data_IF_153656400734
#
_entry.id   IF_153656400734
#
_cell.length_a   1.000
_cell.length_b   1.000
_cell.length_c   1.000
_cell.angle_alpha   90.00
_cell.angle_beta   90.00
_cell.angle_gamma   90.00
#
_symmetry.space_group_name_H-M   'P 1'
#
loop_
_entity.id
_entity.type
_entity.pdbx_description
1 polymer ?
#
# COMPACT_ATOMS: atom_id res chain seq x y z
N UNK A 1 32.19 -4.53 1.71
CA UNK A 1 33.04 -4.30 2.03
C UNK A 1 34.07 -3.86 0.79
N UNK A 2 34.15 -3.16 -0.04
CA UNK A 2 35.22 -3.00 -1.35
C UNK A 2 35.83 -1.97 -1.64
N UNK A 3 37.08 -1.82 -1.19
CA UNK A 3 38.05 -1.16 -1.28
C UNK A 3 38.43 -0.53 -3.32
N UNK A 4 38.11 0.28 -3.55
CA UNK A 4 38.44 1.01 -4.95
C UNK A 4 40.16 1.40 -4.71
N UNK A 5 40.81 0.39 -5.40
CA UNK A 5 42.42 1.20 -5.92
C UNK A 5 42.19 2.26 -6.71
N UNK A 6 42.65 3.91 -6.35
CA UNK A 6 43.07 4.94 -6.63
C UNK A 6 44.21 4.62 -7.97
N UNK A 7 44.32 4.19 -9.29
CA UNK A 7 45.44 4.68 -9.72
C UNK A 7 45.90 5.63 -10.26
N UNK A 8 46.85 6.79 -9.47
CA UNK A 8 46.80 7.94 -10.10
C UNK A 8 48.24 7.95 -10.81
N UNK A 9 47.88 8.19 -11.86
CA UNK A 9 49.00 8.64 -13.48
C UNK A 9 49.31 9.78 -13.43
N UNK A 10 50.35 10.64 -13.07
CA UNK A 10 50.81 11.85 -12.96
C UNK A 10 52.07 11.71 -13.85
N UNK A 11 51.78 11.95 -15.52
CA UNK A 11 52.57 12.51 -16.37
C UNK A 11 52.78 13.71 -16.09
N UNK A 12 54.07 13.62 -15.87
CA UNK A 12 54.88 15.30 -15.83
C UNK A 12 55.25 15.87 -16.73
N UNK A 13 54.68 16.74 -17.20
CA UNK A 13 55.16 17.37 -18.72
C UNK A 13 56.51 17.86 -18.73
N UNK A 14 57.44 17.11 -19.11
CA UNK A 14 59.23 17.37 -19.56
C UNK A 14 58.77 18.61 -20.37
N UNK A 15 59.28 19.83 -19.77
CA UNK A 15 59.11 21.08 -20.65
C UNK A 15 60.50 21.12 -20.85
N UNK A 16 61.30 20.02 -21.71
CA UNK A 16 62.44 20.61 -22.83
C UNK A 16 62.11 22.08 -23.78
N UNK A 17 62.78 22.85 -23.60
CA UNK A 17 63.35 23.68 -23.71
C UNK A 17 64.53 23.72 -24.74
N UNK A 18 64.04 23.05 -26.20
CA UNK A 18 65.14 23.15 -27.32
C UNK A 18 65.61 24.58 -27.70
N UNK A 19 66.86 24.88 -27.34
CA UNK A 19 67.92 25.87 -27.96
C UNK A 19 67.92 25.35 -29.45
N UNK A 20 67.48 26.20 -30.42
CA UNK A 20 67.41 26.28 -31.75
C UNK A 20 68.51 26.92 -32.28
N UNK A 21 69.70 26.74 -32.51
CA UNK A 21 70.75 27.81 -32.25
C UNK A 21 70.82 28.45 -34.10
N UNK A 22 69.82 29.02 -34.83
CA UNK A 22 70.08 29.45 -35.94
C UNK A 22 69.15 30.13 -36.42
N UNK A 23 69.28 31.71 -36.34
CA UNK A 23 68.98 32.95 -37.44
C UNK A 23 67.42 33.04 -38.18
N UNK A 24 66.23 33.40 -36.86
CA UNK A 24 65.33 34.22 -37.76
C UNK A 24 65.00 35.24 -36.30
N UNK A 25 65.30 36.14 -36.32
CA UNK A 25 64.83 37.08 -35.43
C UNK A 25 63.10 37.29 -35.75
N UNK A 26 62.40 36.35 -35.37
CA UNK A 26 61.12 36.46 -34.99
C UNK A 26 60.74 37.07 -34.31
N UNK A 27 60.46 38.16 -33.92
CA UNK A 27 59.37 39.04 -32.71
C UNK A 27 58.39 38.15 -31.97
N UNK A 28 58.60 37.40 -32.25
CA UNK A 28 57.76 36.47 -31.18
C UNK A 28 58.36 35.85 -29.83
N UNK A 29 59.11 36.61 -28.76
CA UNK A 29 59.32 36.37 -27.84
C UNK A 29 58.44 36.92 -26.83
N UNK A 30 57.60 36.11 -26.72
CA UNK A 30 56.86 35.74 -25.66
C UNK A 30 57.81 35.47 -24.50
N UNK A 31 57.89 36.64 -23.70
CA UNK A 31 58.59 36.29 -22.62
C UNK A 31 58.47 34.88 -21.87
N UNK A 32 59.53 34.59 -21.27
CA UNK A 32 59.33 33.30 -20.59
C UNK A 32 57.89 33.29 -19.19
N UNK A 33 57.84 34.50 -18.91
CA UNK A 33 57.56 35.53 -18.27
C UNK A 33 55.72 35.46 -18.84
N UNK A 34 55.33 35.99 -19.70
CA UNK A 34 54.31 36.27 -20.48
C UNK A 34 53.78 34.80 -20.38
N UNK A 35 54.35 33.90 -21.03
CA UNK A 35 53.81 32.01 -21.26
C UNK A 35 53.32 32.13 -19.59
N UNK A 36 54.55 31.69 -18.20
CA UNK A 36 53.70 31.61 -16.89
C UNK A 36 52.80 32.43 -16.48
N UNK A 37 52.51 33.54 -16.83
CA UNK A 37 51.20 34.23 -16.83
C UNK A 37 49.71 33.91 -18.01
N UNK A 38 50.28 32.99 -19.14
CA UNK A 38 48.85 32.41 -19.58
C UNK A 38 48.76 31.02 -18.59
N UNK A 39 49.77 30.02 -18.52
CA UNK A 39 49.39 29.34 -17.96
C UNK A 39 48.93 29.18 -16.64
N UNK A 40 49.17 29.96 -15.42
CA UNK A 40 48.74 30.77 -14.35
C UNK A 40 47.19 30.82 -14.78
N UNK A 41 46.66 31.66 -15.45
CA UNK A 41 45.49 32.12 -15.42
C UNK A 41 44.37 30.57 -16.39
N UNK A 42 45.56 29.86 -17.18
CA UNK A 42 44.67 28.94 -17.66
C UNK A 42 44.66 27.78 -16.41
N UNK A 43 45.15 27.88 -15.39
CA UNK A 43 45.53 26.70 -14.13
C UNK A 43 44.24 27.21 -13.30
N UNK A 44 44.03 28.72 -13.35
CA UNK A 44 43.15 29.35 -12.28
C UNK A 44 41.99 29.05 -13.00
N UNK A 45 41.70 29.38 -13.77
CA UNK A 45 40.44 28.78 -14.82
C UNK A 45 39.83 27.49 -14.68
N UNK A 46 41.35 26.63 -14.87
CA UNK A 46 40.23 24.90 -14.37
C UNK A 46 40.35 24.57 -12.83
N UNK A 47 40.99 25.62 -12.34
CA UNK A 47 40.83 25.28 -10.70
C UNK A 47 38.95 25.52 -10.39
N UNK A 48 38.82 26.99 -10.68
CA UNK A 48 37.57 27.55 -10.75
C UNK A 48 36.23 26.12 -11.38
N UNK A 49 36.76 26.10 -12.63
CA UNK A 49 35.93 24.68 -13.18
C UNK A 49 36.15 23.64 -12.29
N UNK A 50 36.83 23.00 -11.70
CA UNK A 50 36.73 21.97 -11.01
C UNK A 50 36.48 22.22 -9.38
N UNK A 51 35.98 23.45 -9.16
CA UNK A 51 35.67 23.51 -7.71
C UNK A 51 34.33 23.80 -7.89
N UNK A 52 33.96 24.36 -8.84
CA UNK A 52 31.92 24.14 -9.30
C UNK A 52 31.71 22.63 -9.25
N UNK A 53 32.50 21.85 -10.17
CA UNK A 53 32.37 20.62 -10.33
C UNK A 53 31.80 20.03 -9.27
N UNK A 54 32.98 20.03 -8.46
CA UNK A 54 32.70 19.87 -7.13
C UNK A 54 31.66 20.02 -5.71
N UNK A 55 31.07 21.48 -6.50
CA UNK A 55 30.25 22.03 -5.26
C UNK A 55 28.78 21.53 -5.86
N UNK A 56 28.53 20.93 -7.14
CA UNK A 56 27.91 20.35 -8.24
C UNK A 56 27.86 18.79 -7.09
N UNK A 57 28.80 18.00 -7.45
CA UNK A 57 28.52 16.85 -7.21
C UNK A 57 28.50 16.56 -5.95
N UNK A 58 29.01 17.77 -4.25
CA UNK A 58 28.39 17.62 -3.65
C UNK A 58 27.07 17.87 -2.64
N UNK A 59 26.44 19.14 -3.25
CA UNK A 59 25.00 19.13 -3.49
C UNK A 59 23.67 17.71 -4.45
N UNK A 60 24.80 17.00 -5.72
CA UNK A 60 24.08 15.72 -5.98
C UNK A 60 24.12 14.88 -4.44
N UNK A 61 25.04 15.01 -3.90
CA UNK A 61 25.71 14.08 -2.69
C UNK A 61 24.57 14.05 -1.85
N UNK A 62 24.39 15.55 -1.12
CA UNK A 62 23.54 15.88 -0.08
C UNK A 62 21.84 15.29 -0.54
N UNK A 63 21.32 15.49 -1.89
CA UNK A 63 20.03 15.46 -2.03
C UNK A 63 20.12 13.55 -1.92
N UNK A 64 20.99 12.55 -2.20
CA UNK A 64 20.73 11.60 -1.81
C UNK A 64 19.83 10.75 -0.88
N UNK A 65 18.97 10.16 -0.75
CA UNK A 65 18.25 10.05 0.35
C UNK A 65 19.06 8.76 0.77
N UNK A 66 19.05 8.72 2.36
CA UNK A 66 20.09 7.88 3.26
C UNK A 66 19.59 6.49 2.73
N UNK A 67 20.77 5.53 3.01
CA UNK A 67 20.73 4.27 3.04
C UNK A 67 19.90 3.55 3.39
N UNK A 68 19.58 3.57 4.75
CA UNK A 68 19.19 3.18 5.70
C UNK A 68 17.32 3.38 5.49
N UNK A 69 17.16 4.92 4.87
CA UNK A 69 15.47 4.98 4.39
C UNK A 69 15.30 4.32 3.43
N UNK A 70 16.00 3.72 2.04
CA UNK A 70 16.15 3.04 1.15
C UNK A 70 15.60 1.51 1.25
N UNK A 71 16.42 1.32 2.49
CA UNK A 71 16.15 -0.11 3.02
C UNK A 71 14.96 -0.26 3.98
N UNK A 72 14.67 0.52 4.19
CA UNK A 72 13.45 0.40 5.47
C UNK A 72 11.74 0.39 3.54
N UNK A 73 11.98 1.30 3.41
CA UNK A 73 11.36 1.24 1.86
C UNK A 73 11.33 -0.34 1.43
N UNK A 74 12.23 -0.79 1.15
CA UNK A 74 12.46 -2.51 0.10
C UNK A 74 11.47 -3.27 1.36
N UNK A 75 12.21 -3.00 2.88
CA UNK A 75 11.13 -4.32 3.39
C UNK A 75 10.05 -4.07 3.60
N UNK A 76 9.10 -2.58 3.86
CA UNK A 76 7.78 -2.46 3.94
C UNK A 76 7.19 -3.07 2.32
N UNK A 77 8.20 -2.42 1.48
CA UNK A 77 7.36 -2.79 0.00
C UNK A 77 7.14 -4.69 -0.36
N UNK A 78 8.08 -5.75 0.32
CA UNK A 78 8.42 -6.73 0.43
C UNK A 78 7.14 -7.02 1.33
N UNK A 79 6.60 -6.66 2.81
CA UNK A 79 5.91 -6.77 3.22
C UNK A 79 4.69 -6.69 2.71
N UNK A 80 4.39 -5.78 2.07
CA UNK A 80 3.18 -5.28 1.48
C UNK A 80 2.76 -5.82 0.08
N UNK A 81 3.81 -6.93 -0.78
CA UNK A 81 4.22 -8.06 -1.73
C UNK A 81 3.32 -9.26 -0.71
N UNK A 82 4.00 -10.03 0.54
CA UNK A 82 4.02 -10.59 1.02
C UNK A 82 2.45 -10.53 1.70
N UNK A 83 1.58 -9.32 1.68
CA UNK A 83 0.06 -8.96 2.43
C UNK A 83 -0.77 -9.08 1.23
N UNK A 84 -0.22 -8.50 -0.09
CA UNK A 84 -1.21 -8.86 -1.18
C UNK A 84 -1.25 -10.05 -1.59
N UNK A 85 -0.07 -10.72 -1.93
CA UNK A 85 -0.27 -12.37 -1.93
C UNK A 85 -0.96 -13.30 -1.39
N UNK A 86 -1.32 -12.74 0.44
CA UNK A 86 -1.76 -13.77 1.11
C UNK A 86 -3.62 -13.16 1.30
N UNK A 87 -4.00 -12.18 0.65
CA UNK A 87 -5.22 -11.48 0.62
C UNK A 87 -5.63 -12.19 -0.61
N UNK A 88 -4.86 -12.04 -2.22
CA UNK A 88 -5.61 -12.91 -2.90
C UNK A 88 -5.76 -14.16 -3.30
N UNK A 89 -5.07 -14.95 -2.33
CA UNK A 89 -5.19 -16.52 -2.17
C UNK A 89 -6.06 -16.50 -1.46
N UNK A 90 -6.90 -15.47 -0.10
CA UNK A 90 -8.05 -15.79 0.61
C UNK A 90 -8.97 -15.67 -0.40
N UNK A 91 -8.70 -14.17 -1.32
CA UNK A 91 -9.67 -13.96 -2.18
C UNK A 91 -10.66 -15.31 -3.19
N UNK A 92 -9.15 -16.08 -3.54
CA UNK A 92 -9.54 -17.08 -4.23
C UNK A 92 -10.27 -18.01 -3.40
N UNK A 93 -9.82 -18.57 -2.32
CA UNK A 93 -10.67 -19.46 -1.19
C UNK A 93 -12.06 -19.13 -1.41
N UNK A 94 -12.35 -18.00 -0.99
CA UNK A 94 -13.72 -17.32 -0.85
C UNK A 94 -14.52 -17.27 -1.84
N UNK A 95 -13.74 -17.58 -2.92
CA UNK A 95 -14.94 -17.32 -4.21
C UNK A 95 -15.31 -18.97 -4.72
N UNK A 96 -14.45 -19.61 -4.60
CA UNK A 96 -14.15 -21.08 -4.34
C UNK A 96 -15.63 -21.84 -3.39
N UNK A 97 -15.43 -21.09 -1.87
CA UNK A 97 -16.81 -21.77 -1.08
C UNK A 97 -17.89 -21.29 -1.55
N UNK A 98 -17.76 -19.93 -2.27
CA UNK A 98 -19.07 -19.17 -2.87
C UNK A 98 -20.06 -19.85 -3.71
N UNK A 99 -19.04 -20.29 -4.94
CA UNK A 99 -19.46 -21.54 -5.92
C UNK A 99 -19.88 -22.98 -5.44
N UNK A 100 -19.05 -23.47 -4.32
CA UNK A 100 -19.66 -24.74 -3.71
C UNK A 100 -20.73 -24.50 -2.77
N UNK A 101 -21.08 -23.44 -2.50
CA UNK A 101 -22.70 -22.94 -1.70
C UNK A 101 -23.82 -23.05 -2.96
N UNK A 102 -23.21 -22.11 -4.01
CA UNK A 102 -24.20 -22.01 -5.14
C UNK A 102 -24.37 -23.54 -5.53
N UNK A 103 -23.27 -24.10 -5.58
CA UNK A 103 -23.59 -25.94 -6.58
C UNK A 103 -24.41 -26.40 -5.25
N UNK A 104 -24.17 -26.34 -4.11
CA UNK A 104 -25.40 -26.96 -3.39
C UNK A 104 -26.50 -26.95 -3.19
N UNK A 105 -27.20 -25.15 -3.04
CA UNK A 105 -28.16 -24.76 -3.06
C UNK A 105 -28.73 -24.91 -4.44
N UNK A 106 -28.33 -25.24 -5.94
CA UNK A 106 -29.00 -25.78 -7.14
C UNK A 106 -29.38 -27.16 -6.93
N UNK A 107 -28.20 -28.02 -6.23
CA UNK A 107 -29.03 -29.20 -6.08
C UNK A 107 -29.87 -29.12 -5.35
N UNK A 108 -30.35 -28.47 -3.95
CA UNK A 108 -31.26 -28.67 -3.05
C UNK A 108 -32.55 -27.99 -3.88
N UNK A 109 -32.62 -27.07 -4.88
CA UNK A 109 -33.76 -26.58 -5.48
C UNK A 109 -34.10 -26.97 -6.16
N UNK A 110 -33.35 -28.04 -6.98
CA UNK A 110 -33.67 -28.98 -8.31
C UNK A 110 -34.51 -30.31 -7.31
N UNK A 111 -34.13 -30.49 -6.33
CA UNK A 111 -35.33 -31.60 -5.56
C UNK A 111 -36.11 -31.20 -5.24
N UNK A 112 -35.86 -29.89 -4.31
CA UNK A 112 -37.62 -29.56 -3.92
C UNK A 112 -38.29 -29.56 -5.57
N UNK A 113 -37.87 -28.75 -6.32
CA UNK A 113 -38.57 -28.73 -7.70
C UNK A 113 -39.33 -30.51 -7.75
N UNK A 114 -38.34 -31.38 -7.81
CA UNK A 114 -38.88 -33.00 -8.09
C UNK A 114 -40.09 -33.19 -7.00
N UNK A 115 -40.01 -32.56 -5.76
CA UNK A 115 -40.67 -33.46 -4.75
C UNK A 115 -42.45 -32.72 -5.11
N UNK A 116 -42.00 -30.96 -4.69
CA UNK A 116 -43.17 -30.23 -4.82
C UNK A 116 -43.42 -29.35 -6.09
N UNK A 117 -42.88 -29.62 -7.12
CA UNK A 117 -43.07 -29.25 -8.39
C UNK A 117 -42.06 -28.00 -8.45
N UNK A 118 -42.49 -27.31 -9.95
CA UNK A 118 -41.45 -25.89 -10.61
C UNK A 118 -41.94 -24.98 -9.28
N UNK A 119 -43.16 -24.87 -8.98
CA UNK A 119 -43.43 -23.63 -7.92
C UNK A 119 -43.45 -23.99 -6.47
N UNK A 120 -42.51 -24.60 -6.54
CA UNK A 120 -42.35 -25.36 -4.93
C UNK A 120 -42.19 -24.08 -4.02
N UNK A 121 -41.87 -22.87 -4.46
CA UNK A 121 -41.41 -21.59 -3.35
C UNK A 121 -43.58 -21.22 -3.33
N UNK A 122 -44.26 -21.44 -4.02
CA UNK A 122 -45.99 -20.93 -3.85
C UNK A 122 -46.04 -22.43 -2.96
N UNK A 123 -45.73 -23.54 -3.47
CA UNK A 123 -46.46 -24.52 -2.58
C UNK A 123 -46.15 -24.73 -1.46
N UNK A 124 -44.52 -24.07 -0.87
CA UNK A 124 -44.56 -24.13 0.62
C UNK A 124 -44.69 -22.81 1.20
N UNK A 125 -45.49 -21.78 0.27
CA UNK A 125 -46.12 -20.26 1.21
C UNK A 125 -43.97 -20.40 1.68
N UNK A 126 -43.16 -20.32 1.12
CA UNK A 126 -42.31 -19.32 0.98
C UNK A 126 -42.05 -18.35 0.00
N UNK A 127 -42.24 -17.07 1.35
CA UNK A 127 -41.74 -15.55 0.45
C UNK A 127 -40.66 -15.59 -0.52
N UNK A 128 -40.92 -15.41 -1.64
CA UNK A 128 -39.72 -15.15 -2.74
C UNK A 128 -38.97 -13.98 -2.08
N UNK A 129 -37.30 -13.87 -1.95
CA UNK A 129 -36.80 -13.22 -1.24
C UNK A 129 -36.98 -12.15 -1.94
N UNK A 130 -37.35 -11.15 -0.69
CA UNK A 130 -38.04 -9.69 -1.57
C UNK A 130 -36.77 -9.22 -1.83
N UNK A 131 -36.76 -8.66 -3.02
CA UNK A 131 -35.86 -7.93 -4.08
C UNK A 131 -35.74 -6.72 -4.16
N UNK A 132 -36.84 -6.03 -3.51
CA UNK A 132 -37.10 -4.39 -3.96
C UNK A 132 -36.25 -3.87 -2.06
N UNK A 133 -35.13 -3.14 -2.69
CA UNK A 133 -34.29 -1.74 -2.11
C UNK A 133 -33.40 -2.46 -1.07
N UNK A 134 -32.44 -1.83 -1.67
CA UNK A 134 -31.01 -2.23 -1.52
C UNK A 134 -30.46 -3.70 -1.45
N UNK A 135 -29.59 -4.06 -2.07
CA UNK A 135 -28.88 -5.02 -1.86
C UNK A 135 -27.82 -5.42 -0.83
N UNK A 136 -28.66 -6.37 -0.52
CA UNK A 136 -27.92 -6.77 0.84
C UNK A 136 -28.88 -7.93 1.47
N UNK A 137 -29.45 -9.21 0.67
CA UNK A 137 -29.77 -10.30 1.36
C UNK A 137 -29.72 -11.23 0.96
N UNK A 138 -28.27 -11.86 1.51
CA UNK A 138 -27.44 -13.24 1.40
C UNK A 138 -28.25 -13.86 2.47
N UNK A 139 -29.35 -14.54 1.78
CA UNK A 139 -30.05 -16.29 3.09
C UNK A 139 -28.70 -16.81 3.47
N UNK A 140 -27.90 -16.79 4.30
CA UNK A 140 -26.75 -17.48 4.42
C UNK A 140 -26.02 -17.28 5.78
N UNK A 141 -26.14 -16.87 6.99
CA UNK A 141 -25.98 -16.32 8.18
C UNK A 141 -24.39 -16.74 8.47
N UNK A 142 -23.80 -15.81 9.35
CA UNK A 142 -22.63 -15.57 9.44
C UNK A 142 -21.20 -16.09 9.56
N UNK A 143 -20.64 -14.83 8.20
CA UNK A 143 -19.14 -14.28 8.88
C UNK A 143 -19.47 -12.96 8.94
N UNK A 144 -19.05 -11.93 9.91
CA UNK A 144 -18.89 -10.78 9.93
C UNK A 144 -17.38 -9.95 9.63
N UNK A 145 -16.98 -10.49 8.08
CA UNK A 145 -15.81 -9.54 7.86
C UNK A 145 -16.50 -8.21 7.43
N UNK A 146 -16.58 -7.32 8.37
CA UNK A 146 -17.13 -5.66 7.59
C UNK A 146 -15.53 -5.35 7.39
N UNK A 147 -15.47 -5.31 6.05
CA UNK A 147 -14.44 -5.15 4.80
C UNK A 147 -14.77 -3.73 4.44
N UNK A 148 -14.71 -2.65 5.19
CA UNK A 148 -14.34 -1.00 4.50
C UNK A 148 -13.56 -1.53 3.66
N UNK A 149 -14.02 -1.00 2.16
CA UNK A 149 -13.54 -0.55 1.35
C UNK A 149 -14.20 0.95 0.62
N UNK A 150 -13.69 2.11 0.81
CA UNK A 150 -13.79 3.01 0.63
C UNK A 150 -13.14 3.68 -0.27
N UNK A 151 -13.23 3.56 -2.34
CA UNK A 151 -13.14 4.15 -3.23
C UNK A 151 -14.41 4.38 -3.99
N UNK A 152 -15.42 4.34 -4.30
CA UNK A 152 -16.01 5.31 -5.10
C UNK A 152 -17.01 6.54 -4.74
N UNK A 153 -16.55 7.41 -5.18
CA UNK A 153 -17.22 8.73 -6.04
C UNK A 153 -18.92 8.85 -5.52
N UNK A 154 -19.36 10.09 -4.59
CA UNK A 154 -20.00 10.61 -4.94
C UNK A 154 -20.93 10.94 -6.33
N UNK A 155 -21.81 10.72 -6.53
CA UNK A 155 -22.87 11.24 -7.29
C UNK A 155 -23.89 10.50 -6.54
N UNK A 156 -24.52 12.18 -6.25
CA UNK A 156 -26.03 11.62 -5.77
C UNK A 156 -27.05 12.54 -7.01
N UNK A 157 -28.00 11.71 -6.95
CA UNK A 157 -29.17 12.71 -7.47
C UNK A 157 -29.99 14.14 -6.95
N UNK A 158 -29.52 15.08 -7.60
CA UNK A 158 -30.56 15.74 -6.80
C UNK A 158 -31.66 16.58 -7.85
N UNK A 159 -32.86 16.29 -8.57
CA UNK A 159 -33.83 16.95 -9.31
C UNK A 159 -34.12 18.26 -8.68
N UNK A 160 -34.11 19.63 -9.27
CA UNK A 160 -35.14 20.36 -9.88
C UNK A 160 -35.41 21.66 -8.07
N UNK A 161 -34.47 22.17 -8.04
CA UNK A 161 -35.58 23.73 -8.31
C UNK A 161 -34.56 24.66 -8.94
N UNK A 162 -34.88 25.26 -9.90
CA UNK A 162 -34.33 26.29 -10.88
C UNK A 162 -34.46 27.78 -9.99
N UNK A 163 -33.08 28.13 -9.74
CA UNK A 163 -33.57 30.06 -10.07
C UNK A 163 -32.21 30.62 -10.18
N UNK A 164 -31.84 31.67 -11.36
CA UNK A 164 -30.67 31.97 -11.32
C UNK A 164 -30.10 32.64 -10.57
N UNK A 165 -29.18 32.90 -11.45
CA UNK A 165 -28.15 34.33 -10.95
C UNK A 165 -27.34 34.27 -9.45
N UNK A 166 -25.72 34.23 -9.32
CA UNK A 166 -24.88 35.50 -9.27
C UNK A 166 -23.24 34.45 -9.22
N UNK A 167 -22.26 34.93 -9.96
CA UNK A 167 -21.24 34.83 -9.37
C UNK A 167 -20.31 36.14 -8.71
N UNK A 168 -20.05 35.54 -7.31
CA UNK A 168 -19.73 36.75 -6.24
C UNK A 168 -18.60 36.10 -5.83
N UNK A 169 -17.05 36.14 -5.92
CA UNK A 169 -16.45 36.20 -5.52
C UNK A 169 -16.29 37.09 -3.86
N UNK A 170 -16.39 36.35 -2.88
CA UNK A 170 -15.90 36.13 -1.77
C UNK A 170 -15.83 34.81 -0.78
N UNK A 171 -14.09 35.04 -0.26
CA UNK A 171 -13.87 34.34 0.58
C UNK A 171 -14.58 34.12 1.85
N UNK A 172 -15.37 33.11 2.55
CA UNK A 172 -15.74 33.59 3.96
C UNK A 172 -14.79 33.64 5.13
N UNK A 173 -14.62 34.33 5.81
CA UNK A 173 -13.76 34.66 6.95
C UNK A 173 -14.77 33.60 7.97
N UNK A 174 -13.72 32.36 7.98
CA UNK A 174 -14.17 31.28 9.13
C UNK A 174 -14.18 31.58 10.54
N UNK A 175 -15.30 31.68 11.54
CA UNK A 175 -15.15 31.89 12.49
C UNK A 175 -14.64 30.93 13.44
N UNK A 176 -13.23 30.99 13.91
CA UNK A 176 -12.47 30.43 14.89
C UNK A 176 -12.91 29.60 15.80
N UNK A 177 -14.06 30.04 16.36
CA UNK A 177 -15.16 29.03 17.25
C UNK A 177 -15.78 28.05 16.77
N UNK A 178 -16.11 28.08 16.01
CA UNK A 178 -16.78 27.17 15.24
C UNK A 178 -15.65 26.19 14.78
N UNK A 179 -14.76 26.12 14.52
CA UNK A 179 -13.28 25.13 14.28
C UNK A 179 -13.23 24.14 15.52
N UNK A 180 -13.16 25.31 16.30
CA UNK A 180 -12.99 24.45 17.94
C UNK A 180 -14.16 23.60 18.19
N UNK A 181 -15.34 23.77 17.95
CA UNK A 181 -16.32 22.83 18.45
C UNK A 181 -16.35 21.67 17.33
N UNK A 182 -15.90 22.11 16.16
CA UNK A 182 -15.97 20.71 15.30
C UNK A 182 -14.97 19.76 15.31
N UNK A 183 -13.53 20.27 15.95
CA UNK A 183 -12.40 19.35 16.35
C UNK A 183 -13.24 18.82 17.46
N UNK A 184 -13.71 19.44 18.63
CA UNK A 184 -14.26 18.41 19.96
C UNK A 184 -15.33 17.15 19.96
N UNK A 185 -15.77 17.98 18.22
CA UNK A 185 -17.31 16.66 17.80
C UNK A 185 -16.53 15.51 16.95
N UNK A 186 -15.30 15.86 16.59
CA UNK A 186 -14.66 14.92 15.88
C UNK A 186 -13.53 13.77 16.92
N UNK A 187 -12.90 14.25 18.11
CA UNK A 187 -12.71 13.55 19.12
C UNK A 187 -13.99 12.99 19.69
N UNK A 188 -14.67 13.49 20.02
CA UNK A 188 -15.79 12.61 20.58
C UNK A 188 -16.31 11.31 19.61
N UNK A 189 -16.16 11.90 18.69
CA UNK A 189 -16.66 10.51 17.33
C UNK A 189 -15.31 9.54 17.46
N UNK A 190 -14.25 9.98 17.71
CA UNK A 190 -13.04 9.06 17.67
C UNK A 190 -12.91 8.14 19.03
N UNK A 191 -13.67 8.51 19.94
CA UNK A 191 -13.89 8.03 21.49
C UNK A 191 -14.90 7.14 21.35
N UNK A 192 -16.09 7.48 20.67
CA UNK A 192 -17.06 6.32 20.64
C UNK A 192 -16.87 5.22 19.83
N UNK A 193 -15.71 5.29 18.39
CA UNK A 193 -15.63 4.13 17.43
C UNK A 193 -14.95 3.32 18.25
N UNK A 194 -13.69 4.21 19.24
CA UNK A 194 -12.29 3.13 19.66
C UNK A 194 -13.55 2.08 20.97
N UNK A 195 -14.72 3.13 21.59
CA UNK A 195 -15.00 2.06 22.41
C UNK A 195 -15.64 0.89 22.30
N UNK A 196 -16.74 1.17 20.93
CA UNK A 196 -17.00 0.52 19.72
C UNK A 196 -16.15 -1.22 19.50
N UNK A 197 -14.85 -0.53 19.07
CA UNK A 197 -14.16 -1.25 18.67
C UNK A 197 -13.65 -2.41 20.06
N UNK A 198 -13.74 -1.91 20.83
CA UNK A 198 -12.68 -2.59 22.16
C UNK A 198 -14.30 -3.22 22.63
N UNK A 199 -15.30 -2.72 22.50
CA UNK A 199 -16.57 -4.19 22.82
C UNK A 199 -17.10 -5.04 22.07
N UNK A 200 -16.24 -4.76 20.21
CA UNK A 200 -16.58 -5.88 19.16
C UNK A 200 -15.65 -6.88 19.88
N UNK A 201 -14.32 -6.56 19.87
CA UNK A 201 -12.97 -7.52 20.31
C UNK A 201 -13.09 -8.43 21.64
N UNK A 202 -13.88 -7.70 23.15
CA UNK A 202 -14.23 -8.52 24.13
C UNK A 202 -15.34 -9.44 23.80
N UNK A 203 -16.56 -8.99 22.46
CA UNK A 203 -17.66 -10.07 22.41
C UNK A 203 -16.89 -11.16 21.54
N UNK A 204 -15.98 -11.06 20.83
CA UNK A 204 -14.89 -11.67 19.54
C UNK A 204 -14.66 -12.73 20.31
N UNK A 205 -13.29 -12.41 20.99
CA UNK A 205 -12.59 -13.16 22.24
C UNK A 205 -13.43 -14.22 22.76
N UNK A 206 -14.54 -13.21 23.46
CA UNK A 206 -15.48 -14.35 24.52
C UNK A 206 -16.33 -15.74 23.32
N UNK A 207 -16.44 -15.33 22.44
CA UNK A 207 -16.96 -16.48 20.93
C UNK A 207 -16.21 -17.24 20.81
N UNK A 208 -14.44 -16.98 20.83
CA UNK A 208 -13.42 -17.68 20.06
C UNK A 208 -13.34 -18.63 21.42
N UNK A 209 -13.09 -18.50 22.28
CA UNK A 209 -12.75 -19.19 23.67
C UNK A 209 -14.41 -20.30 23.90
N UNK A 210 -15.56 -19.98 23.13
CA UNK A 210 -16.45 -20.44 23.57
C UNK A 210 -16.29 -22.24 22.22
N UNK A 211 -16.04 -21.46 20.91
CA UNK A 211 -16.03 -21.94 20.06
C UNK A 211 -14.81 -23.16 20.23
N UNK A 212 -13.28 -22.54 20.37
CA UNK A 212 -11.95 -23.56 21.10
C UNK A 212 -12.88 -24.60 21.97
N UNK A 213 -13.28 -24.03 23.19
CA UNK A 213 -13.83 -25.38 24.02
C UNK A 213 -14.70 -26.45 23.71
N UNK A 214 -16.04 -25.43 22.46
CA UNK A 214 -16.97 -26.53 21.94
C UNK A 214 -16.00 -27.95 20.65
N UNK A 215 -14.88 -27.27 20.17
CA UNK A 215 -14.32 -27.89 19.46
C UNK A 215 -13.59 -28.95 20.27
N UNK A 216 -12.65 -28.72 21.84
CA UNK A 216 -11.95 -29.33 22.28
C UNK A 216 -13.04 -30.41 22.54
N UNK A 217 -14.22 -30.19 23.41
CA UNK A 217 -15.09 -31.35 23.79
C UNK A 217 -15.44 -32.52 22.14
N UNK A 218 -15.48 -31.73 21.18
CA UNK A 218 -16.31 -32.55 20.23
C UNK A 218 -14.79 -33.38 19.60
N UNK A 219 -13.68 -32.63 19.97
CA UNK A 219 -12.57 -34.18 19.51
C UNK A 219 -12.41 -34.76 20.69
N UNK A 220 -13.13 -34.32 22.03
CA UNK A 220 -12.82 -35.45 23.41
C UNK A 220 -13.61 -36.59 22.71
N UNK A 221 -15.18 -36.31 22.57
CA UNK A 221 -16.11 -37.49 22.01
C UNK A 221 -15.79 -38.04 21.27
N UNK A 222 -15.21 -37.15 19.96
CA UNK A 222 -14.93 -38.19 18.87
C UNK A 222 -13.67 -39.36 19.10
N UNK A 223 -12.35 -39.09 20.14
CA UNK A 223 -11.32 -40.28 20.30
C UNK A 223 -12.04 -41.10 21.45
N UNK A 224 -13.03 -40.97 22.33
CA UNK A 224 -13.99 -41.52 22.45
C UNK A 224 -14.64 -42.83 21.82
N UNK A 225 -15.12 -42.22 20.90
CA UNK A 225 -16.42 -43.19 20.06
C UNK A 225 -15.42 -43.96 18.97
N UNK A 226 -14.55 -43.34 18.67
CA UNK A 226 -13.21 -44.19 18.28
C UNK A 226 -12.68 -45.78 19.02
N UNK A 227 -12.16 -45.36 20.54
CA UNK A 227 -11.87 -46.26 21.40
C UNK A 227 -12.42 -47.27 21.03
N UNK A 228 -14.14 -46.89 21.63
CA UNK A 228 -15.43 -47.88 21.83
C UNK A 228 -15.56 -48.62 20.45
N UNK A 229 -15.13 -48.09 19.18
CA UNK A 229 -15.57 -48.65 17.77
C UNK A 229 -14.00 -49.71 17.96
N UNK A 230 -13.09 -49.30 17.83
CA UNK A 230 -12.17 -50.49 18.34
C UNK A 230 -12.12 -51.51 19.22
N UNK A 231 -12.33 -51.31 20.48
CA UNK A 231 -13.00 -52.96 21.23
C UNK A 231 -13.71 -53.12 20.57
N UNK A 232 -15.29 -52.93 19.81
CA UNK A 232 -16.18 -53.74 19.28
C UNK A 232 -15.90 -54.06 18.10
N UNK A 233 -14.59 -53.83 17.04
CA UNK A 233 -13.97 -54.95 15.78
C UNK A 233 -13.04 -55.42 16.36
N UNK A 234 -12.95 -55.81 17.74
CA UNK A 234 -11.33 -56.74 18.22
C UNK A 234 -11.65 -57.62 19.13
N UNK A 235 -13.21 -58.10 18.93
CA UNK A 235 -13.94 -59.36 19.09
C UNK A 235 -14.68 -59.93 18.06
#
# INVERSE_FOLDING_TARGET
MRRAQSVRNHTRPSLAFGADDLGVLREANETTEEALRRQLIEKDRENDRLKSQIETLQGMLSQRPDVESVQELQREYKSLELLLAGTQRENERSMAEIERGKAREKLLEGELAKLAGENWQSALDIAPPNVSGTAATITGRSFLHSRSNTLSAHASPVLAHAQAASVTTASPIEDPRAQQQQTQATLAHIEQVRLLIMGMEQRLQTREEKLVKSVQRAESEGRRFEELRREAAGR
#
